data_IF_483540166147
#
_entry.id   IF_483540166147
#
_cell.length_a   1.000
_cell.length_b   1.000
_cell.length_c   1.000
_cell.angle_alpha   90.00
_cell.angle_beta   90.00
_cell.angle_gamma   90.00
#
_symmetry.space_group_name_H-M   'P 1'
#
loop_
_entity.id
_entity.type
_entity.pdbx_description
1 polymer ?
#
# COMPACT_ATOMS: atom_id res chain seq x y z
N UNK A 1 -7.41 -19.55 11.67
CA UNK A 1 -8.12 -18.93 10.96
C UNK A 1 -6.72 -17.44 10.33
N UNK A 2 -6.98 -16.24 9.73
CA UNK A 2 -6.08 -15.34 8.88
C UNK A 2 -7.02 -14.27 9.32
N UNK A 3 -6.64 -12.74 9.48
CA UNK A 3 -7.17 -11.98 9.92
C UNK A 3 -7.61 -11.51 8.45
N UNK A 4 -6.59 -10.62 7.77
CA UNK A 4 -6.63 -10.63 6.53
C UNK A 4 -5.86 -11.29 5.31
N UNK A 5 -6.24 -11.62 3.99
CA UNK A 5 -5.98 -12.28 3.02
C UNK A 5 -5.66 -11.41 1.77
N UNK A 6 -4.84 -11.33 1.50
CA UNK A 6 -4.14 -10.44 0.89
C UNK A 6 -4.24 -10.81 -0.93
N UNK A 7 -5.02 -10.40 -1.80
CA UNK A 7 -4.66 -10.73 -3.40
C UNK A 7 -3.41 -10.32 -3.62
N UNK A 8 -2.06 -10.78 -4.29
CA UNK A 8 -0.85 -10.61 -3.74
C UNK A 8 -0.38 -10.06 -5.22
N UNK A 9 -0.07 -8.41 -5.36
CA UNK A 9 0.76 -8.37 -6.44
C UNK A 9 -0.38 -7.75 -7.70
N UNK A 10 -1.68 -7.32 -7.20
CA UNK A 10 -2.32 -6.69 -7.96
C UNK A 10 -2.04 -5.71 -8.92
N UNK A 11 -2.01 -5.94 -10.20
CA UNK A 11 -2.08 -5.03 -11.51
C UNK A 11 -2.91 -5.38 -12.37
N UNK A 12 -3.46 -4.91 -13.39
CA UNK A 12 -4.38 -4.67 -14.72
C UNK A 12 -4.30 -6.09 -15.19
N UNK A 13 -2.89 -6.41 -15.76
CA UNK A 13 -3.52 -8.05 -16.38
C UNK A 13 -3.92 -9.26 -15.47
N UNK A 14 -3.05 -9.03 -13.73
CA UNK A 14 -3.57 -10.67 -12.58
C UNK A 14 -5.31 -10.04 -12.50
N UNK A 15 -5.21 -8.67 -12.54
CA UNK A 15 -7.05 -8.08 -12.48
C UNK A 15 -7.86 -8.58 -12.75
N UNK A 16 -8.14 -8.51 -14.08
CA UNK A 16 -8.67 -9.41 -15.01
C UNK A 16 -8.53 -10.67 -15.53
N UNK A 17 -7.09 -11.19 -15.90
CA UNK A 17 -7.03 -12.21 -16.82
C UNK A 17 -6.87 -13.53 -14.99
N UNK A 18 -6.90 -13.06 -14.40
CA UNK A 18 -7.00 -14.38 -13.46
C UNK A 18 -8.06 -13.63 -12.05
N UNK A 19 -7.93 -12.99 -11.29
CA UNK A 19 -8.96 -12.55 -10.63
C UNK A 19 -10.48 -12.80 -11.07
N UNK A 20 -10.82 -11.35 -11.83
CA UNK A 20 -12.00 -11.54 -12.48
C UNK A 20 -12.02 -12.99 -13.24
N UNK A 21 -11.31 -13.72 -14.35
CA UNK A 21 -11.55 -14.28 -15.05
C UNK A 21 -12.19 -15.89 -13.76
N UNK A 22 -11.49 -16.29 -13.47
CA UNK A 22 -11.68 -17.15 -12.56
C UNK A 22 -12.35 -16.99 -11.39
N UNK A 23 -13.73 -15.88 -10.96
CA UNK A 23 -14.12 -15.06 -10.35
C UNK A 23 -13.54 -15.93 -8.21
N UNK A 24 -12.29 -15.13 -8.29
CA UNK A 24 -11.26 -15.29 -7.10
C UNK A 24 -11.80 -14.82 -5.78
N UNK A 25 -12.30 -13.61 -6.29
CA UNK A 25 -13.26 -12.88 -5.23
C UNK A 25 -14.46 -13.85 -4.23
N UNK A 26 -15.15 -14.05 -5.26
CA UNK A 26 -16.24 -15.16 -4.67
C UNK A 26 -15.61 -16.29 -4.00
N UNK A 27 -14.76 -16.92 -4.35
CA UNK A 27 -14.04 -18.02 -3.38
C UNK A 27 -13.43 -17.44 -2.50
N UNK A 28 -12.84 -16.44 -2.32
CA UNK A 28 -12.31 -15.70 -1.08
C UNK A 28 -13.72 -15.26 -0.18
N UNK A 29 -14.74 -14.85 -0.57
CA UNK A 29 -16.31 -14.64 0.28
C UNK A 29 -16.56 -15.93 0.74
N UNK A 30 -16.21 -17.47 0.22
CA UNK A 30 -16.88 -17.95 0.82
C UNK A 30 -15.98 -18.50 1.90
N UNK A 31 -14.61 -18.34 1.90
CA UNK A 31 -13.48 -18.28 2.97
C UNK A 31 -13.64 -17.70 4.14
N UNK A 32 -14.53 -16.46 3.78
CA UNK A 32 -15.17 -15.30 4.70
C UNK A 32 -15.98 -16.11 5.58
N UNK A 33 -17.31 -16.63 4.81
CA UNK A 33 -18.46 -17.30 5.46
C UNK A 33 -18.10 -18.62 6.03
N UNK A 34 -16.93 -19.12 5.75
CA UNK A 34 -16.20 -20.61 6.50
C UNK A 34 -15.33 -20.31 7.92
N UNK A 35 -15.27 -19.31 8.00
CA UNK A 35 -14.73 -18.36 9.20
C UNK A 35 -12.82 -18.37 8.85
N UNK A 36 -12.59 -19.00 7.57
CA UNK A 36 -11.33 -18.92 7.15
C UNK A 36 -10.38 -17.82 7.27
N UNK A 37 -11.02 -16.99 6.85
CA UNK A 37 -10.22 -15.07 6.98
C UNK A 37 -11.07 -14.26 7.39
N UNK A 38 -11.03 -13.38 7.96
CA UNK A 38 -11.37 -11.95 8.23
C UNK A 38 -12.11 -11.14 7.62
N UNK A 39 -11.05 -10.73 6.56
CA UNK A 39 -11.27 -9.61 5.51
C UNK A 39 -10.38 -10.18 3.51
N UNK A 40 -11.19 -9.61 2.78
CA UNK A 40 -10.37 -9.54 1.40
C UNK A 40 -9.24 -8.13 1.85
N UNK A 41 -8.37 -8.56 1.20
CA UNK A 41 -7.38 -6.84 1.06
C UNK A 41 -6.87 -7.51 -0.59
N UNK A 42 -5.80 -6.44 -1.03
CA UNK A 42 -4.74 -6.24 -2.13
C UNK A 42 -3.67 -5.57 -1.47
N UNK A 43 -1.96 -6.14 -2.53
CA UNK A 43 -1.27 -5.21 -2.24
C UNK A 43 -0.99 -5.21 -4.07
N UNK A 44 -0.38 -3.81 -4.58
CA UNK A 44 -1.20 -3.16 -5.75
C UNK A 44 0.60 -2.98 -6.35
N UNK A 45 0.49 -3.24 -7.36
CA UNK A 45 2.00 -2.82 -8.51
C UNK A 45 1.77 -2.55 -9.74
N UNK A 46 1.10 -1.14 -9.73
CA UNK A 46 0.64 -0.93 -11.59
C UNK A 46 0.71 0.58 -11.17
N UNK A 47 0.01 1.77 -12.37
CA UNK A 47 -0.52 2.86 -12.41
C UNK A 47 -1.69 2.97 -12.02
N UNK A 48 -2.37 4.64 -11.46
CA UNK A 48 -3.16 4.83 -11.24
C UNK A 48 -4.31 4.51 -11.62
N UNK A 49 -4.47 4.31 -12.98
CA UNK A 49 -5.51 3.71 -14.00
C UNK A 49 -6.26 2.44 -13.37
N UNK A 50 -4.91 1.51 -13.22
CA UNK A 50 -5.13 0.30 -13.03
C UNK A 50 -5.69 0.13 -11.64
N UNK A 51 -4.82 1.08 -10.98
CA UNK A 51 -5.09 1.44 -9.08
C UNK A 51 -6.50 1.35 -9.02
N UNK A 52 -7.17 2.43 -9.70
CA UNK A 52 -8.59 2.84 -9.44
C UNK A 52 -9.67 1.93 -9.82
N UNK A 53 -9.40 0.72 -11.35
CA UNK A 53 -10.08 -0.34 -11.75
C UNK A 53 -10.20 -1.00 -10.69
N UNK A 54 -9.22 -1.33 -9.78
CA UNK A 54 -9.42 -2.55 -8.93
C UNK A 54 -9.79 -2.34 -7.20
N UNK A 55 -9.78 -0.95 -7.03
CA UNK A 55 -10.48 -0.06 -5.98
C UNK A 55 -12.02 -0.55 -6.43
N UNK A 56 -12.25 0.19 -7.62
CA UNK A 56 -13.64 0.30 -7.68
C UNK A 56 -14.63 -0.75 -8.38
N UNK A 57 -13.40 -2.10 -8.60
CA UNK A 57 -13.87 -3.42 -9.11
C UNK A 57 -14.40 -4.15 -8.29
N UNK A 58 -14.25 -3.85 -6.51
CA UNK A 58 -14.66 -4.89 -5.46
C UNK A 58 -15.41 -4.13 -4.68
N UNK A 59 -16.44 -4.04 -3.83
CA UNK A 59 -16.97 -3.08 -2.81
C UNK A 59 -16.57 -3.23 -1.21
N UNK A 60 -16.11 -4.69 -1.01
CA UNK A 60 -15.91 -4.99 0.36
C UNK A 60 -14.26 -5.32 0.66
N UNK A 61 -13.10 -4.35 -0.22
CA UNK A 61 -12.27 -4.68 -0.19
C UNK A 61 -12.00 -3.93 1.35
N UNK A 62 -11.18 -4.72 2.16
CA UNK A 62 -10.71 -4.76 3.90
C UNK A 62 -9.75 -3.49 3.82
N UNK A 63 -8.89 -3.72 3.29
CA UNK A 63 -7.75 -2.80 3.08
C UNK A 63 -7.04 -3.08 1.67
N UNK A 64 -6.26 -1.94 1.26
CA UNK A 64 -5.14 -2.35 0.17
C UNK A 64 -3.52 -1.29 0.78
N UNK A 65 -2.83 -2.67 0.37
CA UNK A 65 -1.73 -2.29 0.74
C UNK A 65 -0.72 -1.78 -0.76
N UNK A 66 -0.35 -0.52 -0.33
CA UNK A 66 0.50 0.41 -1.25
C UNK A 66 1.99 0.55 -0.99
N UNK A 67 2.92 0.85 -2.44
CA UNK A 67 4.46 1.27 -2.16
C UNK A 67 4.46 3.16 -2.07
N UNK A 68 4.83 2.87 -0.62
CA UNK A 68 4.71 4.75 -0.49
C UNK A 68 5.97 5.26 0.73
N UNK A 69 6.60 6.43 0.18
CA UNK A 69 7.21 6.56 1.25
C UNK A 69 7.68 8.52 0.75
N UNK A 70 9.05 8.85 1.13
CA UNK A 70 8.79 10.61 0.65
C UNK A 70 9.42 11.08 -0.18
N UNK A 71 10.06 9.53 -1.43
CA UNK A 71 10.52 9.57 -2.37
C UNK A 71 9.62 9.00 -3.16
N UNK A 72 8.50 8.22 -3.11
CA UNK A 72 7.64 7.38 -4.38
C UNK A 72 6.87 7.87 -4.03
N UNK A 73 6.33 9.11 -3.99
CA UNK A 73 5.24 10.07 -4.08
C UNK A 73 3.96 9.62 -5.02
N UNK A 74 4.89 9.79 -6.08
CA UNK A 74 4.21 9.60 -7.45
C UNK A 74 4.66 8.07 -8.20
N UNK A 75 5.28 6.70 -7.77
CA UNK A 75 5.20 5.73 -8.07
C UNK A 75 4.09 4.82 -7.81
N UNK A 76 3.57 4.22 -9.01
CA UNK A 76 2.36 3.62 -8.52
C UNK A 76 1.01 3.98 -8.21
N UNK A 77 0.49 3.72 -7.00
CA UNK A 77 -0.29 4.32 -6.60
C UNK A 77 0.12 5.76 -6.39
N UNK A 78 0.80 6.05 -5.19
CA UNK A 78 1.46 6.86 -5.06
C UNK A 78 0.16 8.03 -4.28
N UNK A 79 0.68 9.10 -3.72
CA UNK A 79 -0.42 10.23 -2.67
C UNK A 79 -1.69 9.88 -4.01
N UNK A 80 -1.73 10.00 -4.90
CA UNK A 80 -2.91 9.60 -5.60
C UNK A 80 -3.86 8.47 -5.54
N UNK A 81 -3.31 7.68 -5.12
CA UNK A 81 -3.86 6.02 -5.19
C UNK A 81 -4.61 6.26 -3.69
N UNK A 82 -3.44 6.42 -2.73
CA UNK A 82 -3.47 7.04 -1.04
C UNK A 82 -5.09 7.65 -0.79
N UNK A 83 -4.87 8.72 -1.71
CA UNK A 83 -6.15 9.61 -1.18
C UNK A 83 -7.29 9.05 -2.24
N UNK A 84 -7.25 8.51 -2.82
CA UNK A 84 -8.45 7.91 -3.71
C UNK A 84 -8.90 6.57 -2.90
N UNK A 85 -8.05 5.58 -2.20
CA UNK A 85 -8.68 4.45 -1.44
C UNK A 85 -9.41 5.50 -0.52
N UNK A 86 -8.67 5.91 0.46
CA UNK A 86 -9.24 6.92 1.75
C UNK A 86 -10.32 7.21 1.51
N UNK A 87 -10.51 8.15 0.06
CA UNK A 87 -11.89 8.96 -0.28
C UNK A 87 -13.00 7.69 -0.36
N UNK A 88 -12.66 6.47 -0.52
CA UNK A 88 -13.55 5.08 -1.13
C UNK A 88 -14.24 4.75 0.78
N UNK A 89 -13.14 5.06 1.47
CA UNK A 89 -13.34 4.38 3.39
C UNK A 89 -12.54 2.90 3.12
N UNK A 90 -11.51 2.43 2.51
CA UNK A 90 -10.66 1.82 2.12
C UNK A 90 -9.66 1.80 3.23
N UNK A 91 -9.16 1.39 4.09
CA UNK A 91 -8.06 1.53 4.72
C UNK A 91 -6.76 1.23 3.94
N UNK A 92 -5.81 2.32 4.01
CA UNK A 92 -4.50 2.16 3.44
C UNK A 92 -3.46 1.55 4.35
N UNK A 93 -2.77 0.02 4.18
CA UNK A 93 -1.47 -0.44 4.66
C UNK A 93 0.04 0.10 3.79
N UNK A 94 1.14 1.00 4.61
CA UNK A 94 2.48 1.09 3.77
C UNK A 94 2.88 0.16 3.58
N UNK A 95 3.30 -0.20 2.61
CA UNK A 95 4.91 -1.26 2.32
C UNK A 95 5.86 -0.08 1.63
N UNK A 96 7.53 -1.03 2.02
CA UNK A 96 8.62 0.04 1.56
C UNK A 96 8.60 1.40 2.17
N UNK A 97 8.07 1.64 3.19
CA UNK A 97 8.36 3.19 3.81
C UNK A 97 9.72 3.44 4.16
N UNK A 98 10.71 2.61 3.98
CA UNK A 98 11.94 2.67 4.26
C UNK A 98 12.88 2.39 2.88
N UNK A 99 12.52 2.55 1.64
CA UNK A 99 12.39 1.96 0.77
C UNK A 99 13.68 0.63 0.20
N UNK A 100 13.58 -0.18 0.59
CA UNK A 100 14.69 -1.37 1.14
C UNK A 100 15.25 -0.90 1.93
N UNK A 101 15.18 0.02 2.96
CA UNK A 101 16.43 0.40 4.21
C UNK A 101 17.28 1.86 3.51
N UNK A 102 17.33 2.28 2.32
CA UNK A 102 17.82 3.12 1.91
C UNK A 102 17.28 4.44 2.24
N UNK A 103 16.17 4.77 3.15
CA UNK A 103 15.66 5.77 3.86
C UNK A 103 16.27 5.66 5.03
N UNK A 104 16.41 4.51 5.59
CA UNK A 104 17.32 4.24 7.11
C UNK A 104 18.55 4.51 6.87
N UNK A 105 19.34 3.85 5.88
CA UNK A 105 20.64 4.27 5.82
C UNK A 105 21.08 5.24 4.53
N UNK A 106 21.01 6.30 4.45
CA UNK A 106 21.05 6.82 3.06
C UNK A 106 22.82 7.68 2.91
N UNK A 107 22.89 7.87 1.55
CA UNK A 107 24.48 8.23 1.52
C UNK A 107 25.26 9.49 2.45
N UNK A 108 26.03 9.53 2.54
CA UNK A 108 26.92 10.06 3.30
C UNK A 108 26.69 11.91 3.89
N UNK A 109 26.50 12.12 2.05
CA UNK A 109 25.86 13.63 1.94
C UNK A 109 24.49 13.66 2.17
N UNK A 110 23.98 13.24 2.59
CA UNK A 110 22.58 13.23 2.71
C UNK A 110 22.31 13.02 4.29
N UNK A 111 22.98 11.94 4.81
CA UNK A 111 23.15 12.25 6.27
C UNK A 111 23.75 13.24 6.98
N UNK A 112 24.59 13.97 6.72
CA UNK A 112 25.34 15.03 6.81
C UNK A 112 24.48 16.38 6.63
N UNK A 113 23.95 16.23 5.72
CA UNK A 113 22.93 17.69 5.35
C UNK A 113 21.48 17.46 6.32
N UNK A 114 21.54 16.36 6.79
CA UNK A 114 20.15 16.06 7.77
C UNK A 114 20.99 16.60 9.26
N UNK A 115 21.90 16.15 9.47
CA UNK A 115 22.56 16.70 10.72
C UNK A 115 22.77 18.16 10.62
N UNK A 116 23.12 18.83 9.79
CA UNK A 116 23.48 20.67 9.82
C UNK A 116 21.83 21.11 10.50
N UNK A 117 20.70 20.18 9.69
CA UNK A 117 19.54 20.67 10.32
C UNK A 117 19.03 20.93 12.37
N UNK A 118 19.98 20.57 12.49
CA UNK A 118 19.70 21.00 14.67
C UNK A 118 19.01 20.15 15.30
N UNK A 119 18.35 18.82 14.11
CA UNK A 119 17.45 18.06 15.00
C UNK A 119 18.08 16.63 14.87
N UNK A 120 18.60 16.30 15.66
CA UNK A 120 19.25 14.35 15.72
C UNK A 120 18.19 13.58 15.07
N UNK A 121 17.14 13.88 14.47
CA UNK A 121 16.23 12.49 13.70
C UNK A 121 17.39 11.22 13.26
N UNK A 122 16.74 10.12 13.29
CA UNK A 122 17.71 9.29 12.50
C UNK A 122 16.87 8.72 11.26
N UNK A 123 17.43 8.60 10.57
CA UNK A 123 16.77 8.82 8.98
C UNK A 123 15.23 8.05 8.81
N UNK A 124 15.67 6.60 9.80
CA UNK A 124 14.90 5.31 9.64
C UNK A 124 13.39 6.35 10.69
N UNK A 125 13.73 7.43 11.33
CA UNK A 125 12.74 7.81 12.47
C UNK A 125 11.77 8.61 11.31
N UNK A 126 12.59 9.87 10.67
CA UNK A 126 12.17 10.85 9.93
C UNK A 126 11.62 9.86 8.71
N UNK A 127 11.50 8.49 8.04
CA UNK A 127 11.21 8.03 6.92
C UNK A 127 9.43 7.48 7.54
N UNK A 128 9.83 6.71 8.85
CA UNK A 128 8.68 6.38 9.45
C UNK A 128 7.53 7.49 9.92
N UNK A 129 7.97 8.48 10.75
CA UNK A 129 7.42 9.84 11.22
C UNK A 129 6.44 10.58 9.52
N UNK A 130 7.45 10.16 8.67
CA UNK A 130 7.06 10.84 7.69
C UNK A 130 5.61 10.41 7.40
N UNK A 131 5.64 8.92 7.36
CA UNK A 131 4.48 7.97 6.54
C UNK A 131 3.46 8.43 7.20
N UNK A 132 3.30 8.24 8.76
CA UNK A 132 2.61 7.73 9.79
C UNK A 132 2.06 9.98 10.07
N UNK A 133 2.54 10.68 9.52
CA UNK A 133 1.94 12.01 9.70
C UNK A 133 0.79 12.43 7.95
N UNK A 134 0.51 11.18 7.45
CA UNK A 134 -0.37 11.28 6.68
C UNK A 134 -1.80 10.72 7.34
N UNK A 135 -3.02 11.64 7.13
CA UNK A 135 -3.98 11.33 7.69
C UNK A 135 -4.80 9.94 7.46
N UNK A 136 -4.54 9.41 5.75
CA UNK A 136 -4.48 8.52 4.98
C UNK A 136 -4.03 7.27 5.68
N UNK A 137 -3.06 6.74 6.42
CA UNK A 137 -2.53 5.96 7.02
C UNK A 137 -2.63 6.10 8.47
#
# INVERSE_FOLDING_TARGET
HIDFYLFHALNKNVWEKTVQKYDLLKRAEKAIKDGRIGGIGFSFHDDNKAFKQIVDGYDDWALAQIQYNYLDTENQAGTKGLRYAASKGIPVIVMEPLLGGRLANPPKRIRDGLALRGKKVAPYELALRWVWDQPEV
#
